data_IF_728658491741
#
_entry.id   IF_728658491741
#
_cell.length_a   1.000
_cell.length_b   1.000
_cell.length_c   1.000
_cell.angle_alpha   90.00
_cell.angle_beta   90.00
_cell.angle_gamma   90.00
#
_symmetry.space_group_name_H-M   'P 1'
#
loop_
_entity.id
_entity.type
_entity.pdbx_description
1 polymer ?
#
# COMPACT_ATOMS: atom_id res chain seq x y z
N UNK A 1 -9.20 5.48 -19.60
CA UNK A 1 -9.48 6.81 -18.31
C UNK A 1 -9.48 8.02 -18.39
N UNK A 2 -10.20 8.93 -17.47
CA UNK A 2 -10.44 10.26 -17.57
C UNK A 2 -9.95 10.67 -16.43
N UNK A 3 -8.84 11.24 -16.33
CA UNK A 3 -8.02 12.11 -15.19
C UNK A 3 -7.65 13.13 -15.23
N UNK A 4 -8.38 14.28 -14.93
CA UNK A 4 -8.47 16.10 -14.68
C UNK A 4 -9.39 16.24 -16.25
N UNK A 5 -9.23 16.95 -17.00
CA UNK A 5 -9.64 17.36 -18.57
C UNK A 5 -8.63 16.61 -19.63
N UNK A 6 -7.98 15.52 -19.27
CA UNK A 6 -7.18 14.57 -19.95
C UNK A 6 -8.29 12.81 -19.95
N UNK A 7 -7.96 12.53 -21.04
CA UNK A 7 -8.05 10.96 -21.58
C UNK A 7 -6.98 10.36 -21.84
N UNK A 8 -7.11 9.22 -21.28
CA UNK A 8 -5.23 8.37 -21.13
C UNK A 8 -5.97 6.70 -21.78
N UNK A 9 -5.38 6.53 -22.48
CA UNK A 9 -5.37 5.00 -23.13
C UNK A 9 -4.37 4.40 -22.48
N UNK A 10 -4.87 3.55 -21.34
CA UNK A 10 -3.79 3.16 -20.97
C UNK A 10 -4.34 1.45 -19.64
N UNK A 11 -3.01 0.16 -20.16
CA UNK A 11 -4.14 -1.21 -19.78
C UNK A 11 -4.11 -1.06 -18.09
N UNK A 12 -5.37 -1.04 -17.70
CA UNK A 12 -5.78 -1.06 -16.40
C UNK A 12 -6.14 -2.53 -16.12
N UNK A 13 -5.60 -2.88 -14.75
CA UNK A 13 -6.02 -4.05 -14.14
C UNK A 13 -7.35 -4.21 -13.46
N UNK A 14 -8.27 -5.45 -13.58
CA UNK A 14 -9.75 -5.74 -12.89
C UNK A 14 -9.30 -6.02 -11.68
N UNK A 15 -9.70 -5.21 -10.40
CA UNK A 15 -9.74 -6.48 -8.79
C UNK A 15 -10.97 -5.66 -8.62
N UNK A 16 -11.14 -6.68 -7.66
CA UNK A 16 -12.27 -6.88 -6.40
C UNK A 16 -11.91 -5.93 -5.19
N UNK A 17 -12.20 -4.09 -5.34
CA UNK A 17 -11.54 -3.19 -4.66
C UNK A 17 -12.69 -2.29 -3.73
N UNK A 18 -12.39 -1.94 -2.90
CA UNK A 18 -13.59 -1.10 -2.32
C UNK A 18 -13.37 0.56 -3.29
N UNK A 19 -12.11 1.01 -3.54
CA UNK A 19 -11.98 2.20 -4.30
C UNK A 19 -12.52 2.13 -5.83
N UNK A 20 -12.89 3.04 -6.29
CA UNK A 20 -13.19 2.93 -7.73
C UNK A 20 -12.04 2.80 -8.69
N UNK A 21 -10.56 3.41 -8.60
CA UNK A 21 -10.14 3.20 -9.11
C UNK A 21 -8.20 3.18 -8.11
N UNK A 22 -7.70 2.36 -8.61
CA UNK A 22 -6.09 2.82 -7.59
C UNK A 22 -4.94 3.33 -8.85
N UNK A 23 -4.45 3.96 -9.05
CA UNK A 23 -3.31 4.64 -9.77
C UNK A 23 -2.36 4.19 -9.42
N UNK A 24 -1.41 3.61 -10.72
CA UNK A 24 0.13 3.25 -9.84
C UNK A 24 0.97 3.61 -10.31
N UNK A 25 1.72 3.44 -10.09
CA UNK A 25 3.54 4.50 -10.34
C UNK A 25 3.97 4.52 -11.75
N UNK A 26 3.55 3.22 -12.07
CA UNK A 26 4.20 3.01 -13.82
C UNK A 26 2.82 3.86 -14.89
N UNK A 27 1.68 4.22 -14.10
CA UNK A 27 1.07 5.27 -14.91
C UNK A 27 1.55 7.09 -14.92
N UNK A 28 1.41 7.01 -13.68
CA UNK A 28 2.19 8.25 -13.26
C UNK A 28 3.50 8.84 -13.76
N UNK A 29 4.41 7.65 -13.59
CA UNK A 29 5.67 8.06 -14.57
C UNK A 29 5.45 7.93 -15.85
N UNK A 30 4.81 7.44 -16.62
CA UNK A 30 4.58 7.33 -18.50
C UNK A 30 3.73 8.93 -18.71
N UNK A 31 3.12 8.85 -17.72
CA UNK A 31 2.23 10.53 -18.27
C UNK A 31 2.98 12.11 -17.52
N UNK A 32 4.28 11.53 -17.25
CA UNK A 32 4.79 12.22 -16.02
C UNK A 32 4.13 13.61 -15.16
N UNK A 33 2.86 12.51 -14.71
CA UNK A 33 2.67 13.40 -13.14
C UNK A 33 3.79 13.48 -12.04
N UNK A 34 2.98 14.28 -11.38
CA UNK A 34 4.12 15.09 -10.16
C UNK A 34 2.82 14.11 -8.88
N UNK A 35 3.43 13.92 -7.93
CA UNK A 35 2.42 13.80 -6.78
C UNK A 35 2.96 15.07 -5.83
N UNK A 36 2.37 15.89 -5.81
CA UNK A 36 2.96 16.77 -4.47
C UNK A 36 1.61 16.63 -3.09
N UNK A 37 2.71 15.23 -2.66
CA UNK A 37 1.79 15.30 -0.85
C UNK A 37 1.71 16.48 0.15
N UNK A 38 2.44 17.76 -0.23
CA UNK A 38 2.22 18.57 1.07
C UNK A 38 0.70 19.46 0.38
N UNK A 39 0.57 19.33 -0.76
CA UNK A 39 -1.14 20.35 -1.08
C UNK A 39 -1.82 19.39 -1.76
N UNK A 40 -1.39 17.69 -1.61
CA UNK A 40 -2.38 16.96 -2.28
C UNK A 40 -2.84 17.07 -3.54
N UNK A 41 -1.89 17.72 -4.35
CA UNK A 41 -2.27 17.54 -5.52
C UNK A 41 -1.43 16.38 -6.59
N UNK A 42 -1.96 16.19 -7.47
CA UNK A 42 -1.06 15.30 -8.54
C UNK A 42 -1.27 17.07 -9.77
N UNK A 43 -0.10 16.72 -10.67
CA UNK A 43 0.28 18.02 -11.72
C UNK A 43 0.58 17.11 -12.78
N UNK A 44 -0.18 17.64 -13.69
CA UNK A 44 0.42 16.63 -15.17
C UNK A 44 0.58 18.20 -16.14
N UNK A 45 1.63 18.31 -16.47
CA UNK A 45 1.89 19.81 -17.63
C UNK A 45 1.54 21.20 -16.36
N UNK A 46 0.78 21.84 -17.23
CA UNK A 46 0.00 23.03 -16.65
C UNK A 46 -0.72 22.73 -15.58
N UNK A 47 -1.71 21.38 -15.53
CA UNK A 47 -2.72 21.32 -14.73
C UNK A 47 -2.45 20.25 -13.55
N UNK A 48 -3.99 21.01 -12.54
CA UNK A 48 -3.41 20.47 -11.17
C UNK A 48 -4.76 19.78 -10.36
N UNK A 49 -4.90 18.38 -10.40
CA UNK A 49 -5.69 17.83 -9.77
C UNK A 49 -5.83 17.88 -8.58
N UNK A 50 -6.41 18.07 -7.69
CA UNK A 50 -7.03 18.12 -6.01
C UNK A 50 -6.87 16.84 -5.92
N UNK A 51 -6.37 16.04 -5.15
CA UNK A 51 -7.08 14.50 -4.66
C UNK A 51 -8.01 14.38 -3.76
N UNK A 52 -8.20 15.90 -3.25
CA UNK A 52 -9.93 15.81 -2.41
C UNK A 52 -10.86 16.97 -2.74
N UNK A 53 -11.84 16.46 -2.75
CA UNK A 53 -12.84 17.79 -3.07
C UNK A 53 -13.80 18.68 -1.70
N UNK A 54 -13.38 18.15 -0.43
CA UNK A 54 -13.66 18.83 0.96
C UNK A 54 -12.65 19.75 1.22
N UNK A 55 -13.34 20.97 1.91
CA UNK A 55 -12.58 22.35 2.88
C UNK A 55 -11.38 21.22 3.70
N UNK A 56 -10.21 21.45 3.50
CA UNK A 56 -9.65 21.61 4.43
C UNK A 56 -8.94 22.62 4.99
N UNK A 57 -9.88 22.98 6.13
CA UNK A 57 -9.73 24.05 7.17
C UNK A 57 -8.15 23.71 8.11
N UNK A 58 -7.14 24.93 8.06
CA UNK A 58 -5.84 24.09 8.30
C UNK A 58 -6.35 24.74 10.41
N UNK A 59 -6.93 23.36 10.81
CA UNK A 59 -6.38 23.35 12.17
C UNK A 59 -5.11 23.45 12.88
N UNK A 60 -4.28 24.29 13.32
CA UNK A 60 -3.12 24.63 13.76
C UNK A 60 -3.55 23.79 15.03
N UNK A 61 -2.62 22.91 15.21
CA UNK A 61 -2.21 21.57 16.48
C UNK A 61 -1.23 22.35 17.04
N UNK A 62 -0.60 23.46 17.90
CA UNK A 62 0.53 23.15 18.69
C UNK A 62 0.44 21.69 19.74
N UNK A 63 1.84 21.26 19.34
CA UNK A 63 2.00 20.69 20.78
C UNK A 63 3.27 19.83 20.61
N UNK A 64 4.76 20.04 21.42
CA UNK A 64 5.74 19.75 21.53
C UNK A 64 6.06 18.23 21.28
N UNK A 65 7.42 18.13 21.18
CA UNK A 65 7.61 16.71 21.50
C UNK A 65 7.48 15.54 19.98
N UNK A 66 9.08 15.55 19.68
CA UNK A 66 9.18 14.10 18.01
C UNK A 66 8.30 13.24 18.05
N UNK A 67 7.59 12.38 17.29
CA UNK A 67 7.17 11.72 16.22
C UNK A 67 6.86 11.63 15.16
N UNK A 68 7.99 10.53 14.36
CA UNK A 68 7.61 10.69 12.93
C UNK A 68 6.33 9.95 12.41
N UNK A 69 5.69 10.70 11.04
CA UNK A 69 4.43 10.64 10.95
C UNK A 69 4.20 9.95 9.90
N UNK A 70 3.53 8.91 10.23
CA UNK A 70 2.60 8.21 9.20
C UNK A 70 1.02 8.52 8.99
N UNK A 71 1.23 9.48 8.20
CA UNK A 71 0.45 10.58 7.72
C UNK A 71 -0.98 9.83 7.10
N UNK A 72 -1.76 8.88 7.83
CA UNK A 72 -2.69 8.52 7.12
C UNK A 72 -3.86 9.70 7.02
N UNK A 73 -4.09 10.17 6.08
CA UNK A 73 -5.13 11.14 5.98
C UNK A 73 -6.50 10.67 6.33
N UNK A 74 -6.46 11.13 7.32
CA UNK A 74 -7.99 11.25 8.45
C UNK A 74 -8.59 12.51 8.39
N UNK A 75 -9.85 12.68 7.98
CA UNK A 75 -10.40 14.05 7.79
C UNK A 75 -10.58 14.42 9.43
N UNK A 76 -11.00 15.53 9.78
CA UNK A 76 -10.96 16.00 11.47
C UNK A 76 -12.92 15.66 11.33
N UNK A 77 -13.23 14.92 12.29
CA UNK A 77 -14.30 14.29 12.47
C UNK A 77 -14.43 12.93 12.96
N UNK A 78 -13.77 12.39 12.63
CA UNK A 78 -13.20 10.05 12.52
C UNK A 78 -13.63 10.05 13.59
N UNK A 79 -14.71 9.71 14.49
CA UNK A 79 -14.91 8.47 15.23
C UNK A 79 -16.17 7.19 14.92
N UNK A 80 -16.40 6.32 15.13
CA UNK A 80 -15.24 5.50 14.42
C UNK A 80 -15.99 5.31 12.66
N UNK A 81 -15.09 4.69 11.70
CA UNK A 81 -15.42 4.53 10.57
C UNK A 81 -17.08 3.55 10.47
N UNK A 82 -17.94 4.55 10.40
CA UNK A 82 -19.28 4.11 9.95
C UNK A 82 -20.31 4.24 8.84
N UNK A 83 -20.29 3.27 7.89
CA UNK A 83 -21.07 3.67 6.55
C UNK A 83 -22.15 4.49 6.85
N UNK A 84 -21.85 5.16 5.61
CA UNK A 84 -22.94 5.55 5.31
C UNK A 84 -23.17 6.03 3.83
N UNK A 85 -23.34 4.67 2.98
CA UNK A 85 -23.40 5.14 1.50
C UNK A 85 -23.81 6.35 1.36
N UNK A 86 -23.06 7.24 0.48
CA UNK A 86 -23.90 8.22 -0.07
C UNK A 86 -23.91 7.84 -1.58
N UNK A 87 -24.52 6.80 -2.29
CA UNK A 87 -25.28 6.60 -3.58
C UNK A 87 -25.44 8.08 -4.42
N UNK A 88 -23.98 8.28 -4.77
CA UNK A 88 -23.68 8.88 -6.54
C UNK A 88 -23.32 7.86 -7.52
N UNK A 89 -24.41 7.37 -8.00
CA UNK A 89 -24.85 6.47 -9.21
C UNK A 89 -24.10 7.44 -10.31
N UNK A 90 -23.35 7.42 -10.90
CA UNK A 90 -22.81 8.17 -12.05
C UNK A 90 -22.31 7.27 -12.88
N UNK A 91 -23.17 6.32 -13.65
CA UNK A 91 -22.70 5.06 -14.30
C UNK A 91 -21.66 5.86 -15.72
N UNK A 92 -20.64 6.43 -16.05
CA UNK A 92 -19.95 6.57 -16.64
C UNK A 92 -19.21 5.30 -17.30
N UNK A 93 -19.57 5.21 -18.97
CA UNK A 93 -19.44 3.59 -19.81
C UNK A 93 -18.28 4.19 -19.66
N UNK A 94 -17.45 3.75 -18.97
CA UNK A 94 -15.79 3.15 -19.12
C UNK A 94 -15.48 2.19 -20.04
N UNK A 95 -15.30 2.53 -21.48
CA UNK A 95 -14.94 1.53 -22.16
C UNK A 95 -13.72 0.77 -21.98
N UNK A 96 -13.45 0.18 -21.14
CA UNK A 96 -12.18 -0.77 -20.36
C UNK A 96 -11.89 -2.06 -21.93
N UNK A 97 -11.02 -1.82 -21.88
CA UNK A 97 -10.80 -3.20 -23.06
C UNK A 97 -9.44 -4.27 -21.80
N UNK A 98 -10.35 -4.80 -21.42
CA UNK A 98 -9.89 -6.12 -20.48
C UNK A 98 -9.19 -6.97 -20.66
N UNK A 99 -7.42 -6.59 -20.97
CA UNK A 99 -6.88 -7.34 -20.78
C UNK A 99 -6.47 -8.98 -19.43
N UNK A 100 -6.56 -9.74 -20.16
CA UNK A 100 -6.74 -11.22 -19.13
C UNK A 100 -5.27 -11.22 -18.90
N UNK A 101 -4.47 -11.28 -17.52
CA UNK A 101 -3.43 -11.11 -17.36
C UNK A 101 -1.95 -12.68 -18.27
N UNK A 102 -1.73 -12.11 -18.79
CA UNK A 102 -0.40 -13.01 -19.62
C UNK A 102 0.71 -12.77 -18.36
N UNK A 103 1.64 -13.97 -18.12
CA UNK A 103 2.37 -14.20 -16.87
C UNK A 103 3.45 -13.76 -16.91
N UNK A 104 3.38 -12.42 -17.79
CA UNK A 104 5.30 -11.97 -18.27
C UNK A 104 5.74 -11.11 -17.05
N UNK A 105 4.93 -10.75 -16.01
CA UNK A 105 5.04 -9.79 -14.42
C UNK A 105 5.00 -10.75 -13.22
N UNK A 106 5.08 -11.93 -13.42
CA UNK A 106 5.14 -13.02 -12.19
C UNK A 106 6.22 -13.35 -11.52
N UNK A 107 7.29 -12.49 -10.47
CA UNK A 107 8.37 -12.73 -10.11
C UNK A 107 7.96 -14.58 -10.13
N UNK A 108 9.09 -15.60 -10.21
CA UNK A 108 9.13 -17.26 -10.40
C UNK A 108 9.47 -17.39 -8.39
N UNK A 109 8.58 -18.22 -8.16
CA UNK A 109 8.89 -18.58 -6.51
C UNK A 109 10.05 -18.48 -6.25
N UNK A 110 11.55 -18.80 -7.36
CA UNK A 110 12.69 -19.17 -6.66
C UNK A 110 12.87 -17.64 -7.13
N UNK A 111 12.60 -17.25 -7.64
CA UNK A 111 13.47 -15.21 -7.59
C UNK A 111 13.09 -14.62 -6.31
N UNK A 112 11.62 -15.12 -6.15
CA UNK A 112 11.38 -14.28 -4.63
C UNK A 112 12.21 -15.43 -3.24
N UNK A 113 12.22 -16.00 -3.55
CA UNK A 113 13.12 -17.27 -2.37
C UNK A 113 14.15 -16.39 -2.15
N UNK A 114 15.26 -16.17 -3.28
CA UNK A 114 16.52 -16.33 -3.87
C UNK A 114 16.21 -14.68 -3.18
N UNK A 115 15.43 -13.62 -3.71
CA UNK A 115 15.97 -12.30 -2.98
C UNK A 115 15.56 -11.82 -1.54
N UNK A 116 14.64 -13.07 -0.84
CA UNK A 116 14.51 -12.69 0.52
C UNK A 116 15.98 -13.28 1.54
N UNK A 117 16.15 -14.04 0.54
CA UNK A 117 17.33 -14.64 1.00
C UNK A 117 18.46 -13.91 0.59
N UNK A 118 18.52 -12.95 -0.06
CA UNK A 118 19.66 -11.59 -0.44
C UNK A 118 19.44 -10.58 0.63
N UNK A 119 18.41 -10.29 0.97
CA UNK A 119 17.99 -9.14 1.78
C UNK A 119 18.46 -9.13 3.28
N UNK A 120 19.06 -8.44 4.09
CA UNK A 120 19.97 -8.35 5.09
C UNK A 120 19.18 -8.37 5.90
N UNK A 121 17.91 -7.65 5.74
CA UNK A 121 16.58 -7.39 7.07
C UNK A 121 15.78 -8.58 6.81
N UNK A 122 15.23 -9.17 5.63
CA UNK A 122 14.24 -10.17 6.00
C UNK A 122 14.95 -11.96 6.03
N UNK A 123 16.67 -11.97 5.26
CA UNK A 123 16.73 -13.42 5.98
C UNK A 123 16.78 -13.52 6.72
N UNK A 124 17.03 -12.69 8.27
CA UNK A 124 16.99 -13.39 9.49
C UNK A 124 15.96 -14.05 9.90
N UNK A 125 14.91 -13.34 9.98
CA UNK A 125 13.45 -13.25 10.20
C UNK A 125 13.45 -14.95 9.92
N UNK A 126 13.55 -15.12 7.80
CA UNK A 126 13.34 -16.12 7.33
C UNK A 126 13.86 -17.31 8.15
N UNK A 127 15.24 -17.03 7.88
CA UNK A 127 16.34 -18.70 8.82
C UNK A 127 15.29 -18.95 10.42
N UNK A 128 15.20 -17.62 11.31
CA UNK A 128 14.73 -18.04 12.26
C UNK A 128 12.97 -18.81 12.28
N UNK A 129 12.19 -18.08 11.42
CA UNK A 129 10.95 -19.18 11.15
C UNK A 129 11.05 -20.31 10.59
N UNK A 130 12.56 -20.78 9.76
CA UNK A 130 12.56 -22.03 9.28
C UNK A 130 13.08 -23.11 10.44
N UNK A 131 13.92 -22.43 11.38
CA UNK A 131 14.06 -22.94 12.55
C UNK A 131 13.34 -23.16 13.74
N UNK A 132 12.60 -22.28 13.72
CA UNK A 132 11.38 -22.63 14.75
C UNK A 132 10.12 -22.01 14.64
N UNK A 133 9.00 -22.36 14.91
CA UNK A 133 8.04 -21.81 14.87
C UNK A 133 7.63 -20.61 16.27
N UNK A 134 8.33 -20.85 17.32
CA UNK A 134 8.07 -19.85 18.23
C UNK A 134 8.57 -18.95 18.05
N UNK A 135 8.69 -17.86 18.21
CA UNK A 135 8.86 -16.20 18.42
C UNK A 135 10.26 -16.08 18.76
N UNK A 136 11.24 -15.80 18.22
CA UNK A 136 12.56 -15.57 19.07
C UNK A 136 12.73 -14.41 19.79
N UNK A 137 13.42 -14.73 21.13
CA UNK A 137 13.56 -13.52 22.38
C UNK A 137 13.85 -12.47 21.84
N UNK A 138 13.67 -11.64 23.09
CA UNK A 138 14.43 -9.95 22.66
C UNK A 138 15.67 -9.97 22.86
N UNK A 139 16.21 -10.70 23.13
CA UNK A 139 18.21 -11.08 23.68
C UNK A 139 18.52 -11.44 22.14
N UNK A 140 17.93 -12.47 21.41
CA UNK A 140 18.54 -13.15 20.14
C UNK A 140 17.93 -12.16 18.93
N UNK A 141 17.36 -11.24 19.13
CA UNK A 141 17.36 -10.17 17.49
C UNK A 141 17.94 -8.81 18.30
N UNK A 142 18.59 -8.51 19.14
CA UNK A 142 18.60 -7.54 19.84
C UNK A 142 19.90 -6.56 19.28
N UNK A 143 20.59 -7.76 18.51
CA UNK A 143 21.77 -7.26 17.80
C UNK A 143 21.26 -7.12 15.87
N UNK A 144 20.58 -7.19 15.71
CA UNK A 144 19.60 -7.45 14.39
C UNK A 144 19.47 -5.72 14.24
N UNK A 145 18.97 -5.64 12.79
CA UNK A 145 18.69 -4.34 12.27
C UNK A 145 17.01 -3.96 12.72
N UNK A 146 17.33 -2.74 12.73
CA UNK A 146 15.99 -2.20 12.95
C UNK A 146 14.82 -2.39 12.33
N UNK A 147 14.99 -2.78 11.08
CA UNK A 147 14.56 -3.31 9.53
C UNK A 147 13.63 -4.68 10.50
N UNK A 148 14.91 -5.34 10.84
CA UNK A 148 14.64 -7.03 11.16
C UNK A 148 13.49 -7.20 12.52
N UNK A 149 14.04 -6.04 13.32
CA UNK A 149 13.52 -5.99 14.68
C UNK A 149 12.16 -5.72 14.19
N UNK A 150 11.47 -4.70 13.02
CA UNK A 150 10.06 -4.49 12.62
C UNK A 150 9.29 -5.90 12.00
N UNK A 151 9.97 -6.11 11.63
CA UNK A 151 9.15 -8.41 11.15
C UNK A 151 9.63 -8.88 12.22
N UNK A 152 9.90 -8.68 13.27
CA UNK A 152 10.20 -9.73 14.64
C UNK A 152 8.44 -9.31 14.96
N UNK A 153 8.39 -7.76 15.15
CA UNK A 153 7.44 -7.49 16.05
C UNK A 153 6.41 -8.04 15.23
N UNK A 154 6.41 -8.34 14.17
CA UNK A 154 5.11 -8.77 13.24
C UNK A 154 5.24 -10.39 13.18
N UNK A 155 5.83 -11.06 14.02
CA UNK A 155 6.10 -12.45 13.75
C UNK A 155 5.30 -13.63 13.87
N UNK A 156 3.88 -13.06 14.42
CA UNK A 156 2.44 -13.79 14.80
C UNK A 156 1.71 -13.49 13.12
N UNK A 157 1.84 -12.61 12.62
CA UNK A 157 1.30 -12.13 11.32
C UNK A 157 2.13 -12.87 9.97
N UNK A 158 3.79 -13.62 10.53
CA UNK A 158 4.36 -13.90 9.47
C UNK A 158 4.40 -15.16 9.34
N UNK A 159 4.06 -15.96 8.51
CA UNK A 159 4.17 -17.42 7.52
C UNK A 159 4.90 -17.61 6.69
N UNK A 160 5.47 -18.78 6.69
CA UNK A 160 6.14 -19.81 5.63
C UNK A 160 4.89 -20.10 5.05
N UNK A 161 5.12 -20.10 3.81
CA UNK A 161 4.79 -21.07 2.27
C UNK A 161 5.64 -21.16 1.11
N UNK A 162 6.00 -22.57 0.61
CA UNK A 162 6.75 -22.89 -0.19
C UNK A 162 7.92 -22.42 0.14
N UNK A 163 9.06 -21.94 1.47
CA UNK A 163 10.14 -21.53 1.51
C UNK A 163 10.41 -20.15 1.08
N UNK A 164 8.92 -19.66 1.48
CA UNK A 164 8.87 -18.06 0.76
C UNK A 164 8.21 -17.33 2.25
N UNK A 165 8.70 -16.59 2.96
CA UNK A 165 8.00 -16.02 4.12
C UNK A 165 7.21 -14.69 3.28
N UNK A 166 5.80 -14.97 3.95
CA UNK A 166 4.66 -14.32 3.79
C UNK A 166 4.10 -13.45 4.82
N UNK A 167 3.40 -12.31 4.65
CA UNK A 167 2.51 -11.36 6.11
C UNK A 167 1.48 -11.64 5.30
N UNK A 168 0.39 -12.28 6.11
CA UNK A 168 -0.96 -12.12 6.58
C UNK A 168 -1.47 -10.96 6.68
N UNK A 169 -2.20 -10.35 5.94
CA UNK A 169 -3.51 -8.86 6.26
C UNK A 169 -4.13 -9.30 6.81
N UNK A 170 -4.41 -8.48 8.00
CA UNK A 170 -5.45 -8.07 8.79
C UNK A 170 -6.59 -7.06 8.02
N UNK A 171 -7.63 -7.54 7.38
CA UNK A 171 -8.41 -7.31 7.19
C UNK A 171 -9.31 -6.42 8.03
N UNK A 172 -9.95 -5.00 7.82
CA UNK A 172 -10.59 -4.56 8.85
C UNK A 172 -11.90 -5.19 9.14
N UNK A 173 -12.35 -6.36 8.66
CA UNK A 173 -13.62 -7.24 8.83
C UNK A 173 -13.10 -8.10 10.12
N UNK A 174 -11.63 -8.37 10.14
CA UNK A 174 -11.33 -9.64 11.39
C UNK A 174 -11.13 -10.02 10.76
N UNK A 175 -11.08 -10.76 9.37
CA UNK A 175 -11.28 -11.80 8.42
C UNK A 175 -9.78 -11.90 8.07
N UNK A 176 -9.10 -13.33 7.63
CA UNK A 176 -7.80 -13.58 7.64
C UNK A 176 -7.69 -13.82 6.47
N UNK A 177 -7.22 -13.67 5.14
CA UNK A 177 -7.00 -13.82 3.73
C UNK A 177 -5.19 -14.29 3.87
#
# INVERSE_FOLDING_TARGET
MECGSRKFQYRVYIADITDSCILGLDFLQKFKFTVDLEKNEIRTGSEKISLFSGSTQHHKRTSDGKNVQSRRLCFEGCEPCSNAEKKFRTETDISVEALTMTTENRWSLSEIQKAQLEDPDIRPILKMKLNSADRPSCQEIAHESPETKRYWALWNSLYLKDGVLYRKWESNDGDFY
#
